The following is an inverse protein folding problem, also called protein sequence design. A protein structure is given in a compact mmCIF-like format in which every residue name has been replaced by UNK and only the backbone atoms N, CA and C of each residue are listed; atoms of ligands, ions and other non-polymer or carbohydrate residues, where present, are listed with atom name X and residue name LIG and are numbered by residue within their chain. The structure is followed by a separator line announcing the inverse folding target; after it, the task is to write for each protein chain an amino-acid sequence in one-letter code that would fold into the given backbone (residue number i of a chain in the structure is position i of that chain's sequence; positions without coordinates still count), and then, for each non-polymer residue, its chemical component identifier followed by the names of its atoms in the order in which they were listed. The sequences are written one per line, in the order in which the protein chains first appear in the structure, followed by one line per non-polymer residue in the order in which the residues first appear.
data_IF_125914248414
#
_entry.id   IF_125914248414
#
_cell.length_a   1.000
_cell.length_b   1.000
_cell.length_c   1.000
_cell.angle_alpha   90.00
_cell.angle_beta   90.00
_cell.angle_gamma   90.00
#
_symmetry.space_group_name_H-M   'P 1'
#
loop_
_entity.id
_entity.type
_entity.pdbx_description
1 polymer ?
#
# COMPACT_ATOMS: atom_id res chain seq x y z
N UNK A 1 -19.87 5.95 -19.93
CA UNK A 1 -19.35 4.67 -20.05
C UNK A 1 -19.98 4.12 -18.80
N UNK A 2 -20.58 2.58 -19.51
CA UNK A 2 -20.88 1.83 -18.66
C UNK A 2 -20.26 0.61 -18.23
N UNK A 3 -20.65 0.01 -16.93
CA UNK A 3 -19.35 -0.95 -16.36
C UNK A 3 -19.05 -2.13 -17.58
N UNK A 4 -20.33 -2.54 -18.28
CA UNK A 4 -20.33 -3.26 -19.04
C UNK A 4 -19.59 -3.24 -20.42
N UNK A 5 -19.23 -2.31 -20.80
CA UNK A 5 -18.44 -1.52 -21.82
C UNK A 5 -16.84 -1.49 -21.37
N UNK A 6 -16.78 -2.23 -20.53
CA UNK A 6 -15.36 -1.64 -20.35
C UNK A 6 -14.36 -3.28 -21.01
N UNK A 7 -13.45 -3.46 -21.49
CA UNK A 7 -12.54 -4.20 -21.95
C UNK A 7 -11.76 -4.73 -21.07
N UNK A 8 -12.08 -6.24 -21.11
CA UNK A 8 -11.80 -6.87 -20.01
C UNK A 8 -10.14 -7.66 -20.31
N UNK A 9 -9.16 -8.05 -19.18
CA UNK A 9 -9.60 -7.57 -17.64
C UNK A 9 -9.77 -6.13 -17.45
N UNK A 10 -9.91 -5.81 -16.35
CA UNK A 10 -9.89 -4.56 -15.73
C UNK A 10 -9.97 -4.30 -14.39
N UNK A 11 -9.46 -3.14 -13.69
CA UNK A 11 -9.70 -3.15 -12.33
C UNK A 11 -10.51 -2.04 -12.25
N UNK A 12 -11.56 -2.25 -10.96
CA UNK A 12 -12.59 -1.30 -11.04
C UNK A 12 -12.37 -1.04 -9.53
N UNK A 13 -12.69 0.03 -9.16
CA UNK A 13 -12.86 0.74 -7.81
C UNK A 13 -14.29 1.02 -7.45
N UNK A 14 -14.89 0.28 -6.16
CA UNK A 14 -16.11 0.90 -5.96
C UNK A 14 -15.78 2.05 -5.00
N UNK A 15 -16.86 3.42 -5.53
CA UNK A 15 -16.50 4.92 -5.31
C UNK A 15 -16.88 4.97 -3.74
N UNK A 16 -18.14 3.92 -3.25
CA UNK A 16 -18.46 4.21 -2.19
C UNK A 16 -18.01 3.77 -0.98
N UNK A 17 -17.39 2.30 -1.24
CA UNK A 17 -16.46 1.83 -0.55
C UNK A 17 -15.22 2.23 0.07
N UNK A 18 -14.71 3.14 -0.93
CA UNK A 18 -13.30 3.64 -1.06
C UNK A 18 -13.55 4.96 0.07
N UNK A 19 -14.94 5.90 -0.08
CA UNK A 19 -14.92 6.82 0.47
C UNK A 19 -14.97 6.70 1.95
N UNK A 20 -15.85 5.11 2.20
CA UNK A 20 -16.06 5.16 3.57
C UNK A 20 -14.97 4.55 4.22
N UNK A 21 -13.76 3.91 3.65
CA UNK A 21 -12.66 3.45 4.25
C UNK A 21 -11.87 4.28 4.59
N UNK A 22 -11.97 5.53 3.87
CA UNK A 22 -11.22 6.57 3.61
C UNK A 22 -11.21 7.57 5.64
N UNK A 23 -12.49 8.15 5.12
CA UNK A 23 -13.51 8.45 6.70
C UNK A 23 -13.63 7.71 7.86
N UNK A 24 -13.59 6.10 7.75
CA UNK A 24 -13.08 5.61 8.41
C UNK A 24 -11.99 5.68 9.33
N UNK A 25 -10.56 5.47 8.55
CA UNK A 25 -9.67 5.44 9.11
C UNK A 25 -9.18 6.97 9.35
N UNK A 26 -9.41 8.22 8.98
CA UNK A 26 -9.82 9.61 8.67
C UNK A 26 -9.96 9.65 10.42
N UNK A 27 -10.79 9.29 10.71
CA UNK A 27 -11.66 9.05 12.32
C UNK A 27 -11.28 9.15 12.97
N UNK A 28 -10.29 8.08 13.24
CA UNK A 28 -9.49 7.40 13.89
C UNK A 28 -8.05 7.76 14.07
N UNK A 29 -7.42 8.27 12.78
CA UNK A 29 -6.18 8.73 12.37
C UNK A 29 -6.21 10.12 11.69
N UNK A 30 -6.47 11.29 12.33
CA UNK A 30 -6.89 12.15 12.04
C UNK A 30 -5.56 13.29 11.02
N UNK A 31 -5.31 13.77 9.89
CA UNK A 31 -4.30 14.71 9.70
C UNK A 31 -3.24 13.51 9.44
N UNK A 32 -2.15 14.57 10.47
CA UNK A 32 -0.53 13.84 10.11
C UNK A 32 -0.36 12.34 10.76
N UNK A 33 -1.61 12.27 11.73
CA UNK A 33 -1.09 11.16 12.21
C UNK A 33 -1.32 9.87 11.62
N UNK A 34 -2.11 9.98 10.10
CA UNK A 34 -1.92 9.02 9.37
C UNK A 34 -0.67 9.65 8.26
N UNK A 35 -0.04 8.78 7.57
CA UNK A 35 0.81 8.65 6.32
C UNK A 35 0.73 7.73 5.58
N UNK A 36 -0.22 8.21 5.16
CA UNK A 36 -0.82 6.64 3.86
C UNK A 36 0.23 6.06 2.91
N UNK A 37 0.38 4.52 2.78
CA UNK A 37 1.70 4.45 2.18
C UNK A 37 0.74 4.45 0.60
N UNK A 38 1.66 4.99 -0.58
CA UNK A 38 0.79 5.13 -2.09
C UNK A 38 1.57 3.73 -2.54
N UNK A 39 2.59 2.49 -2.37
CA UNK A 39 2.77 1.45 -3.04
C UNK A 39 1.66 0.25 -3.04
N UNK A 40 0.67 0.80 -2.42
CA UNK A 40 -0.70 -0.18 -2.33
C UNK A 40 -1.79 0.46 -3.23
N UNK A 41 -1.48 1.42 -4.07
CA UNK A 41 -2.98 1.59 -4.65
C UNK A 41 -1.58 2.45 -5.95
N UNK A 42 -0.78 2.85 -6.18
CA UNK A 42 -0.05 3.14 -6.77
C UNK A 42 -0.24 4.57 -7.98
N UNK A 43 -1.76 5.23 -7.19
CA UNK A 43 -1.88 6.29 -8.13
C UNK A 43 -2.28 7.81 -7.25
N UNK A 44 -1.42 8.59 -8.27
CA UNK A 44 -1.34 10.09 -7.06
C UNK A 44 -2.95 10.32 -7.27
N UNK A 45 -3.84 10.29 -8.45
CA UNK A 45 -4.84 10.92 -8.05
C UNK A 45 -5.59 10.09 -7.40
N UNK A 46 -5.42 9.26 -7.03
CA UNK A 46 -6.25 8.17 -5.55
C UNK A 46 -5.56 8.89 -4.02
N UNK A 47 -4.44 9.24 -4.19
CA UNK A 47 -3.49 10.19 -3.18
C UNK A 47 -4.42 11.58 -3.11
N UNK A 48 -4.92 12.00 -4.03
CA UNK A 48 -5.07 13.41 -3.70
C UNK A 48 -6.33 13.07 -3.14
N UNK A 49 -7.57 11.55 -2.75
CA UNK A 49 -8.72 11.87 -2.14
C UNK A 49 -8.11 11.68 -0.96
N UNK A 50 -6.88 11.34 -0.27
CA UNK A 50 -6.50 11.01 0.84
C UNK A 50 -5.86 12.73 1.39
N UNK A 51 -5.46 13.78 0.31
CA UNK A 51 -5.40 15.12 0.97
C UNK A 51 -6.95 15.63 0.94
N UNK A 52 -7.54 15.63 0.19
CA UNK A 52 -9.09 15.95 0.56
C UNK A 52 -9.62 15.65 2.00
N UNK A 53 -9.13 14.55 2.25
CA UNK A 53 -9.28 14.05 4.27
C UNK A 53 -8.42 14.32 5.03
N UNK A 54 -7.47 15.40 4.47
CA UNK A 54 -6.69 16.12 5.42
C UNK A 54 -5.60 15.35 5.19
N UNK A 55 -5.48 14.09 4.77
CA UNK A 55 -3.53 13.52 4.90
C UNK A 55 -2.83 14.09 3.78
N UNK A 56 -1.60 14.67 3.99
CA UNK A 56 -0.48 15.79 3.31
C UNK A 56 0.82 14.93 3.43
N UNK A 57 0.67 14.06 4.61
CA UNK A 57 2.05 13.21 4.15
C UNK A 57 1.83 11.83 3.79
N UNK A 58 3.04 11.32 2.73
CA UNK A 58 2.56 10.27 2.37
C UNK A 58 3.95 9.26 2.38
N UNK A 59 3.90 7.91 2.76
CA UNK A 59 5.01 7.37 2.61
C UNK A 59 4.93 6.34 0.88
N UNK A 60 6.35 6.49 0.45
CA UNK A 60 6.67 5.64 -0.88
C UNK A 60 7.73 4.71 -0.56
N UNK A 61 7.45 3.43 -1.33
CA UNK A 61 8.63 2.62 -1.42
C UNK A 61 9.21 2.69 -2.31
N UNK A 62 9.64 3.30 -3.48
CA UNK A 62 10.72 3.43 -4.47
C UNK A 62 10.68 5.07 -5.13
N UNK A 63 12.05 5.39 -5.73
CA UNK A 63 12.03 6.00 -6.62
C UNK A 63 11.37 6.50 -7.53
N UNK A 64 10.14 5.57 -7.54
CA UNK A 64 9.42 6.40 -8.43
C UNK A 64 8.50 7.26 -8.33
N UNK A 65 7.77 6.26 -7.51
CA UNK A 65 6.80 6.77 -6.02
C UNK A 65 7.05 7.77 -6.40
N UNK A 66 8.16 8.38 -5.63
CA UNK A 66 8.99 9.89 -5.13
C UNK A 66 8.32 10.73 -6.08
N UNK A 67 9.38 10.39 -6.83
CA UNK A 67 9.43 11.07 -8.82
C UNK A 67 7.51 11.72 -8.77
N UNK A 68 7.09 10.58 -8.70
CA UNK A 68 5.43 10.71 -9.46
C UNK A 68 4.55 11.56 -8.41
N UNK A 69 5.12 11.50 -7.19
CA UNK A 69 4.13 12.46 -6.28
C UNK A 69 4.53 13.80 -6.32
N UNK A 70 5.71 14.11 -6.08
CA UNK A 70 6.46 15.00 -6.59
C UNK A 70 5.76 16.30 -8.36
N UNK A 71 6.16 14.79 -8.98
CA UNK A 71 5.33 15.43 -10.55
C UNK A 71 3.50 15.79 -10.53
N UNK A 72 3.33 15.23 -9.44
CA UNK A 72 1.65 15.70 -9.20
C UNK A 72 0.97 16.99 -8.27
N UNK A 73 2.61 17.26 -7.49
CA UNK A 73 2.39 18.32 -6.97
C UNK A 73 2.06 17.88 -5.52
N UNK A 74 2.06 16.40 -4.81
CA UNK A 74 1.91 15.78 -3.90
C UNK A 74 3.30 15.69 -2.68
N UNK A 75 4.09 17.04 -2.53
CA UNK A 75 5.58 16.88 -2.75
C UNK A 75 5.62 17.35 -0.79
N UNK A 76 4.69 17.30 0.24
CA UNK A 76 4.55 18.14 0.69
C UNK A 76 5.48 17.15 1.93
N UNK A 77 5.53 16.25 1.88
CA UNK A 77 6.22 15.42 2.84
C UNK A 77 5.82 13.97 2.55
N UNK A 78 6.98 13.78 1.70
CA UNK A 78 6.94 11.95 1.35
C UNK A 78 8.22 11.41 2.05
N UNK A 79 8.47 10.54 2.43
CA UNK A 79 8.84 9.51 3.10
C UNK A 79 9.16 8.53 1.86
N UNK A 80 10.33 8.20 1.80
CA UNK A 80 10.74 7.10 1.09
C UNK A 80 10.84 6.10 2.32
N UNK A 81 10.32 5.15 2.71
CA UNK A 81 10.12 4.14 3.99
C UNK A 81 10.92 2.62 3.28
N UNK A 82 12.24 3.13 2.87
CA UNK A 82 12.95 1.65 2.19
C UNK A 82 14.48 2.26 2.02
N UNK A 83 15.53 1.70 2.40
CA UNK A 83 16.80 2.09 2.10
C UNK A 83 16.87 2.19 0.46
N UNK A 84 17.57 3.28 0.12
CA UNK A 84 18.49 3.28 -1.18
C UNK A 84 19.71 3.87 -1.05
N UNK A 85 20.77 3.48 -2.13
CA UNK A 85 22.03 3.35 -2.15
C UNK A 85 22.28 4.38 -3.98
N UNK A 86 21.08 4.35 -3.86
CA UNK A 86 21.30 5.33 -5.67
C UNK A 86 20.66 6.00 -5.31
N UNK A 87 21.31 7.45 -4.96
CA UNK A 87 20.39 8.45 -4.91
C UNK A 87 20.73 9.68 -5.62
N UNK A 88 20.94 9.83 -6.53
CA UNK A 88 21.02 10.32 -7.27
C UNK A 88 19.35 10.85 -7.63
N UNK A 89 18.57 10.35 -8.24
CA UNK A 89 17.47 10.67 -8.63
C UNK A 89 16.94 11.62 -7.95
N UNK A 90 16.52 11.22 -6.69
CA UNK A 90 16.05 11.88 -5.40
C UNK A 90 16.54 13.18 -5.12
N UNK A 91 18.10 13.26 -4.93
CA UNK A 91 18.32 14.79 -4.72
C UNK A 91 17.95 15.64 -5.92
N UNK A 92 17.92 15.19 -7.38
CA UNK A 92 17.54 15.90 -8.66
C UNK A 92 16.18 16.44 -7.91
N UNK A 93 15.28 16.18 -6.91
CA UNK A 93 14.17 16.65 -6.73
C UNK A 93 14.31 17.83 -5.28
N UNK A 94 15.40 17.92 -5.04
CA UNK A 94 15.29 18.58 -4.08
C UNK A 94 15.66 20.51 -4.52
N UNK A 95 15.82 20.44 -5.88
CA UNK A 95 16.09 21.94 -6.14
C UNK A 95 14.71 22.81 -5.82
N UNK A 96 13.33 21.98 -5.56
CA UNK A 96 12.65 22.83 -5.00
C UNK A 96 12.24 23.07 -3.57
N UNK A 97 11.67 24.31 -3.39
CA UNK A 97 11.93 24.64 -2.06
C UNK A 97 10.46 24.06 -1.35
N UNK A 98 9.28 23.52 -2.03
CA UNK A 98 7.95 23.24 -1.64
C UNK A 98 8.25 21.75 -1.24
N UNK A 99 9.60 20.71 -1.97
CA UNK A 99 9.46 19.55 -1.87
C UNK A 99 10.12 19.08 -0.67
N UNK A 100 9.54 18.28 0.28
CA UNK A 100 10.40 17.70 1.11
C UNK A 100 10.57 16.36 1.56
N UNK A 101 11.35 15.72 1.19
CA UNK A 101 11.59 14.66 1.28
C UNK A 101 12.63 13.30 2.27
N UNK A 102 11.92 12.66 3.11
CA UNK A 102 13.03 12.15 3.86
C UNK A 102 13.55 10.41 3.92
N UNK A 103 14.35 10.24 3.48
CA UNK A 103 14.66 8.76 3.77
C UNK A 103 15.21 7.69 4.78
N UNK A 104 14.61 6.36 4.70
CA UNK A 104 14.84 5.68 5.98
C UNK A 104 16.41 5.46 5.55
N UNK A 105 17.32 5.18 7.21
CA UNK A 105 18.69 4.92 6.86
C UNK A 105 19.00 3.70 8.06
N UNK A 106 19.64 3.04 7.66
CA UNK A 106 20.16 1.37 9.15
C UNK A 106 21.03 1.23 9.12
N UNK A 107 22.18 2.31 8.24
CA UNK A 107 23.71 1.81 8.06
C UNK A 107 24.35 3.19 7.60
N UNK A 108 25.86 2.94 8.06
CA UNK A 108 26.81 3.99 7.82
C UNK A 108 26.27 4.29 6.00
N UNK A 109 26.60 3.12 5.26
CA UNK A 109 25.72 3.48 3.85
C UNK A 109 25.24 3.96 3.79
N UNK A 110 23.98 3.40 3.82
CA UNK A 110 22.73 4.17 3.45
C UNK A 110 22.88 6.02 4.28
N UNK A 111 23.44 6.12 5.18
CA UNK A 111 23.45 7.49 5.53
C UNK A 111 24.20 8.20 4.26
N UNK A 112 25.61 7.75 4.34
CA UNK A 112 26.27 8.27 3.31
C UNK A 112 25.85 8.48 1.61
N UNK A 113 25.14 7.70 1.07
CA UNK A 113 24.15 7.46 0.18
C UNK A 113 23.02 8.95 0.16
N UNK A 114 22.52 8.59 1.33
CA UNK A 114 21.83 9.98 1.42
C UNK A 114 21.93 11.61 1.71
N UNK A 115 23.34 11.65 2.08
CA UNK A 115 23.87 12.82 2.33
C UNK A 115 24.63 12.85 0.68
N UNK A 116 25.14 12.24 -0.14
CA UNK A 116 26.08 12.09 -1.41
C UNK A 116 24.58 12.57 -2.02
N UNK A 117 23.45 12.10 -2.26
CA UNK A 117 22.77 12.79 -3.12
C UNK A 117 21.83 13.28 -2.88
N UNK A 118 22.15 14.71 -1.60
CA UNK A 118 21.46 15.85 -1.74
C UNK A 118 20.32 15.78 -0.43
N UNK A 119 20.32 14.62 -0.09
CA UNK A 119 18.93 14.63 1.08
C UNK A 119 19.33 15.02 2.46
N UNK A 120 18.56 16.08 2.40
CA UNK A 120 19.03 16.61 4.34
C UNK A 120 18.21 16.10 5.02
N UNK A 121 17.11 15.11 5.65
CA UNK A 121 16.47 14.73 6.38
C UNK A 121 16.57 12.90 6.51
N UNK A 122 15.96 11.95 7.33
CA UNK A 122 15.95 10.62 7.09
C UNK A 122 15.67 10.66 8.65
N UNK A 123 15.35 9.27 8.70
CA UNK A 123 14.27 8.38 9.93
C UNK A 123 15.34 7.40 9.92
N UNK A 124 15.63 6.93 11.20
CA UNK A 124 16.19 5.77 11.47
C UNK A 124 15.32 4.64 11.41
N UNK A 125 15.61 3.38 10.29
CA UNK A 125 14.82 2.46 10.22
C UNK A 125 15.09 0.93 11.49
N UNK A 126 14.51 0.97 11.87
CA UNK A 126 14.53 -0.01 12.89
C UNK A 126 14.11 -1.51 12.98
N UNK A 127 14.86 -2.24 13.41
CA UNK A 127 14.00 -3.81 13.34
C UNK A 127 13.40 -3.83 14.66
N UNK A 128 12.27 -4.12 14.10
CA UNK A 128 11.13 -4.29 15.25
C UNK A 128 10.56 -5.79 15.42
N UNK A 129 11.17 -6.59 14.33
CA UNK A 129 11.00 -8.08 14.46
C UNK A 129 11.03 -8.70 13.20
N UNK A 130 10.47 -8.16 12.34
CA UNK A 130 9.89 -8.48 10.98
C UNK A 130 11.74 -8.86 10.01
N UNK A 131 11.97 -9.95 9.93
CA UNK A 131 13.63 -9.99 9.07
C UNK A 131 13.70 -9.27 8.27
N UNK A 132 13.35 -8.29 7.52
CA UNK A 132 14.03 -7.51 6.44
C UNK A 132 15.02 -6.40 6.35
N UNK A 133 14.83 -5.07 6.64
CA UNK A 133 15.23 -3.98 6.56
C UNK A 133 15.42 -3.58 8.71
N UNK A 134 16.53 -2.57 8.67
CA UNK A 134 16.35 -1.87 9.57
C UNK A 134 17.46 -2.63 10.73
N UNK A 135 18.15 -1.66 11.58
CA UNK A 135 19.47 -1.90 12.73
C UNK A 135 18.73 -2.61 13.43
N UNK A 136 19.40 -3.09 14.42
CA UNK A 136 19.02 -3.47 15.87
C UNK A 136 19.15 -2.44 16.67
N UNK A 137 17.82 -2.29 17.58
CA UNK A 137 17.82 -1.47 18.30
C UNK A 137 19.12 -0.54 19.49
N UNK A 138 19.50 -1.08 19.69
CA UNK A 138 20.84 -0.57 19.92
C UNK A 138 21.22 0.04 19.36
N UNK A 139 21.51 0.10 18.30
CA UNK A 139 22.24 0.55 17.11
C UNK A 139 21.61 1.68 17.03
N UNK A 140 20.68 2.21 16.69
CA UNK A 140 20.08 3.18 16.59
C UNK A 140 20.84 4.51 16.86
N UNK A 141 20.98 4.50 18.09
CA UNK A 141 21.69 6.37 19.02
C UNK A 141 22.71 6.12 17.92
N UNK A 142 23.40 5.25 17.58
CA UNK A 142 24.67 5.51 16.99
C UNK A 142 24.57 6.29 15.91
N UNK A 143 23.81 5.39 14.81
CA UNK A 143 23.48 5.75 13.38
C UNK A 143 22.97 6.98 13.51
N UNK A 144 21.77 7.15 14.58
CA UNK A 144 21.36 8.96 14.37
C UNK A 144 22.82 9.68 14.99
N UNK A 145 23.86 9.78 15.53
CA UNK A 145 24.54 10.42 16.09
C UNK A 145 25.56 10.64 14.32
N UNK A 146 26.06 9.65 13.91
CA UNK A 146 26.50 9.26 12.60
C UNK A 146 26.08 10.40 11.26
N UNK A 147 24.42 10.06 11.57
CA UNK A 147 24.04 11.15 10.28
C UNK A 147 23.84 12.42 11.16
N UNK A 148 23.58 12.77 12.20
CA UNK A 148 23.79 14.30 12.87
C UNK A 148 25.46 14.75 12.04
N UNK A 149 26.12 14.40 12.62
CA UNK A 149 27.72 14.46 12.38
C UNK A 149 28.18 14.87 10.93
N UNK A 150 27.56 13.51 10.04
CA UNK A 150 27.01 14.00 8.89
C UNK A 150 26.64 15.15 7.98
N UNK A 151 25.39 15.79 8.99
CA UNK A 151 24.96 16.97 8.50
C UNK A 151 23.53 16.86 8.44
N UNK A 152 22.70 15.59 8.81
CA UNK A 152 21.77 15.55 8.24
C UNK A 152 20.57 15.51 9.33
N UNK A 153 19.31 16.02 8.94
CA UNK A 153 18.48 16.43 10.08
C UNK A 153 17.99 14.72 9.98
N UNK A 154 18.10 14.07 11.67
CA UNK A 154 17.32 12.92 12.44
C UNK A 154 15.76 13.29 12.89
N UNK A 155 14.81 12.82 12.28
CA UNK A 155 13.71 13.27 12.17
C UNK A 155 12.74 12.34 13.32
N UNK A 156 13.47 11.47 13.43
CA UNK A 156 12.84 10.52 14.40
C UNK A 156 12.91 8.67 14.30
N UNK A 157 12.12 7.65 14.39
CA UNK A 157 12.42 6.45 13.58
C UNK A 157 11.32 6.20 13.00
N UNK A 158 11.92 5.30 12.25
CA UNK A 158 10.54 4.23 11.70
C UNK A 158 10.91 2.33 12.18
N UNK A 159 9.83 1.97 12.45
CA UNK A 159 10.10 0.68 12.32
C UNK A 159 8.18 -0.50 11.96
N UNK A 160 8.52 -0.91 11.39
CA UNK A 160 7.62 -1.91 10.56
C UNK A 160 7.16 -3.00 11.00
N UNK A 161 6.10 -3.51 12.09
CA UNK A 161 5.90 -4.38 12.11
C UNK A 161 5.28 -5.32 11.04
N UNK A 162 5.44 -5.95 10.36
CA UNK A 162 5.00 -6.54 8.90
C UNK A 162 4.65 -7.67 9.87
N UNK A 163 5.13 -8.35 10.23
CA UNK A 163 4.55 -10.21 10.69
C UNK A 163 3.73 -10.04 11.54
N UNK A 164 3.21 -8.60 11.73
CA UNK A 164 1.99 -8.98 12.93
C UNK A 164 0.91 -8.48 11.62
N UNK A 165 1.06 -8.01 10.89
CA UNK A 165 -0.41 -7.43 9.75
C UNK A 165 -1.04 -8.40 9.31
N UNK A 166 -1.13 -9.73 9.18
CA UNK A 166 -1.96 -10.64 8.89
C UNK A 166 -2.33 -11.63 10.12
N UNK A 167 -2.01 -11.48 11.03
CA UNK A 167 -2.15 -12.36 12.63
C UNK A 167 -2.91 -12.95 12.94
N UNK A 168 -4.02 -13.05 13.19
CA UNK A 168 -4.78 -13.82 13.49
C UNK A 168 -5.38 -13.68 14.47
N UNK A 169 -4.63 -14.28 15.35
CA UNK A 169 -4.41 -14.70 16.92
C UNK A 169 -4.65 -13.45 17.68
N UNK A 170 -5.94 -12.82 18.21
CA UNK A 170 -5.43 -11.87 19.09
C UNK A 170 -4.65 -11.69 19.86
N UNK A 171 -4.35 -12.09 20.47
CA UNK A 171 -3.55 -12.42 21.98
C UNK A 171 -2.50 -12.39 20.77
N UNK A 172 -1.81 -12.97 20.23
CA UNK A 172 -0.03 -12.95 19.70
C UNK A 172 -0.05 -11.55 18.75
N UNK A 173 -1.21 -11.01 18.47
CA UNK A 173 -0.94 -9.90 17.75
C UNK A 173 -1.16 -8.96 18.54
N UNK A 174 -1.76 -8.69 19.66
CA UNK A 174 -1.49 -7.61 20.68
C UNK A 174 -0.42 -7.52 21.64
N UNK A 175 0.33 -8.60 21.41
CA UNK A 175 1.14 -8.97 22.30
C UNK A 175 2.21 -8.98 21.64
N UNK A 176 2.50 -9.40 20.26
CA UNK A 176 3.52 -8.94 19.13
C UNK A 176 3.70 -7.36 19.08
N UNK A 177 2.49 -6.67 19.22
CA UNK A 177 2.60 -4.94 18.75
C UNK A 177 3.11 -4.39 20.20
N UNK A 178 2.80 -5.16 21.43
CA UNK A 178 3.73 -4.60 21.99
C UNK A 178 5.42 -4.69 22.40
N UNK A 179 5.34 -5.80 21.57
CA UNK A 179 7.27 -6.13 22.10
C UNK A 179 7.99 -5.73 20.50
N UNK A 180 7.14 -5.41 19.64
CA UNK A 180 7.60 -4.49 18.30
C UNK A 180 7.87 -3.11 19.00
N UNK A 181 6.59 -2.19 19.55
CA UNK A 181 6.70 -1.15 19.84
C UNK A 181 7.82 -0.59 20.82
N UNK A 182 7.97 -2.15 22.11
CA UNK A 182 8.85 -1.77 23.11
C UNK A 182 10.02 -1.36 22.29
N UNK A 183 10.81 -2.20 21.36
CA UNK A 183 12.10 -1.91 20.61
C UNK A 183 11.76 -0.25 19.94
N UNK A 184 10.63 0.00 19.36
CA UNK A 184 10.67 1.74 18.82
C UNK A 184 10.94 2.31 19.58
N UNK A 185 10.49 2.23 20.72
CA UNK A 185 10.59 3.25 21.51
C UNK A 185 11.78 3.12 21.92
N UNK A 186 11.84 2.18 22.54
CA UNK A 186 13.77 2.22 23.37
C UNK A 186 14.61 2.78 22.04
N UNK A 187 14.67 2.54 20.73
CA UNK A 187 15.09 3.03 20.09
C UNK A 187 15.09 4.67 19.93
N UNK A 188 13.68 5.08 19.89
CA UNK A 188 13.67 6.40 20.21
C UNK A 188 14.24 7.14 21.20
N UNK A 189 14.04 6.91 22.41
CA UNK A 189 14.65 7.46 23.39
C UNK A 189 16.34 8.00 23.25
N UNK A 190 16.75 6.90 22.28
CA UNK A 190 17.86 6.94 21.67
C UNK A 190 18.15 7.83 20.61
N UNK A 191 17.65 8.24 19.93
CA UNK A 191 17.79 8.67 18.37
C UNK A 191 17.14 10.00 18.38
N UNK A 192 15.89 10.34 19.09
CA UNK A 192 15.00 11.51 19.58
C UNK A 192 13.88 11.93 18.35
N UNK A 193 13.77 13.36 17.47
CA UNK A 193 13.19 13.99 17.21
C UNK A 193 11.70 13.50 17.64
N UNK A 194 11.18 14.34 16.47
CA UNK A 194 9.80 14.51 16.58
C UNK A 194 8.31 12.84 15.89
N UNK A 195 9.28 12.49 15.30
CA UNK A 195 8.49 10.74 14.63
C UNK A 195 8.61 9.66 15.05
N UNK A 196 7.75 8.96 15.38
CA UNK A 196 7.83 7.72 15.24
C UNK A 196 6.84 6.75 14.26
N UNK A 197 7.29 6.17 13.33
CA UNK A 197 6.49 5.61 12.28
C UNK A 197 6.30 4.39 12.61
N UNK A 198 5.42 3.75 12.00
CA UNK A 198 5.26 2.29 11.89
C UNK A 198 3.71 2.41 11.52
N UNK A 199 3.42 1.08 11.95
CA UNK A 199 1.91 0.19 11.82
C UNK A 199 1.72 -0.09 10.37
N UNK A 200 0.09 -0.64 9.68
CA UNK A 200 -0.06 -0.51 8.91
C UNK A 200 -2.05 -0.74 8.65
N UNK A 201 -2.36 -1.65 7.86
CA UNK A 201 -3.68 -1.79 8.23
C UNK A 201 -4.10 -2.75 9.32
N UNK A 202 -3.25 -3.55 9.15
CA UNK A 202 -3.33 -4.65 10.50
C UNK A 202 -3.59 -4.57 11.66
N UNK A 203 -2.72 -3.60 12.07
CA UNK A 203 -2.35 -2.86 13.32
C UNK A 203 -3.22 -1.23 13.30
N UNK A 204 -3.70 -1.07 12.59
CA UNK A 204 -4.35 0.52 12.54
C UNK A 204 -5.18 1.08 14.22
N UNK A 205 -5.64 -0.31 14.56
CA UNK A 205 -6.20 0.55 15.91
C UNK A 205 -5.04 -0.12 17.27
N UNK A 206 -4.36 -1.07 17.34
CA UNK A 206 -3.83 -1.50 17.78
C UNK A 206 -2.65 -0.88 18.75
N UNK A 207 -1.61 -0.30 17.07
CA UNK A 207 -0.28 0.43 17.85
C UNK A 207 -0.60 2.00 17.89
N UNK A 208 -0.89 2.10 19.10
CA UNK A 208 -1.17 3.24 19.73
C UNK A 208 0.38 4.29 20.03
N UNK A 209 1.58 3.36 20.10
CA UNK A 209 2.59 4.31 20.20
C UNK A 209 3.25 5.34 18.91
N UNK A 210 2.92 4.78 17.62
CA UNK A 210 3.30 5.83 16.57
C UNK A 210 2.94 7.07 17.13
N UNK A 211 3.70 8.07 16.05
CA UNK A 211 3.00 9.37 15.71
C UNK A 211 2.25 9.22 14.70
N UNK A 212 2.69 8.70 13.89
CA UNK A 212 2.14 8.55 12.39
C UNK A 212 1.68 7.04 11.98
N UNK A 213 0.91 6.78 11.54
CA UNK A 213 0.58 5.11 10.77
C UNK A 213 1.07 5.10 9.62
N UNK A 214 1.59 4.03 9.10
CA UNK A 214 2.06 3.46 7.67
C UNK A 214 0.82 2.93 6.86
N UNK A 215 -0.42 3.02 6.88
CA UNK A 215 -0.97 2.46 6.31
C UNK A 215 -1.74 3.22 4.84
N UNK A 216 -1.57 2.10 4.05
CA UNK A 216 -2.29 2.56 2.74
C UNK A 216 -3.59 1.09 2.18
N UNK A 217 -3.26 -0.13 2.57
CA UNK A 217 -4.36 -0.89 1.69
C UNK A 217 -5.42 -0.67 2.56
N UNK A 218 -5.80 0.23 3.56
CA UNK A 218 -6.61 0.36 3.77
C UNK A 218 -7.87 0.71 3.16
N UNK A 219 -7.45 1.53 2.24
CA UNK A 219 -8.16 2.21 1.13
C UNK A 219 -8.98 1.11 0.33
N UNK A 220 -8.50 0.26 -0.36
CA UNK A 220 -8.92 -0.63 -0.71
C UNK A 220 -9.46 -1.99 -0.20
N UNK A 221 -8.71 -2.63 0.42
CA UNK A 221 -8.74 -3.93 0.86
C UNK A 221 -8.34 -4.84 -0.28
N UNK A 222 -8.07 -6.53 0.87
CA UNK A 222 -8.10 -7.48 -0.03
C UNK A 222 -8.43 -8.59 0.74
N UNK A 223 -8.77 -9.94 -0.33
CA UNK A 223 -9.11 -11.12 1.11
C UNK A 223 -7.62 -11.71 2.09
N UNK A 224 -6.79 -11.40 1.77
CA UNK A 224 -6.29 -11.45 3.03
C UNK A 224 -6.30 -10.33 4.39
N UNK A 225 -6.24 -9.35 3.83
CA UNK A 225 -6.58 -8.40 4.93
C UNK A 225 -8.36 -8.54 5.47
N UNK A 226 -9.35 -9.05 4.86
CA UNK A 226 -10.62 -9.51 4.68
C UNK A 226 -11.14 -10.49 6.22
N UNK A 227 -10.12 -11.55 5.85
CA UNK A 227 -9.68 -12.40 7.20
C UNK A 227 -9.94 -11.97 8.41
N UNK A 228 -8.73 -10.91 8.38
CA UNK A 228 -9.46 -10.18 9.95
C UNK A 228 -10.26 -9.04 10.03
N UNK A 229 -10.51 -8.96 11.82
CA UNK A 229 -11.87 -8.44 12.10
C UNK A 229 -11.26 -6.79 12.21
N UNK A 230 -11.33 -6.49 10.61
CA UNK A 230 -11.30 -4.78 10.70
C UNK A 230 -12.75 -3.86 10.07
N UNK A 231 -12.50 -2.80 10.34
CA UNK A 231 -13.66 -2.73 10.21
C UNK A 231 -13.77 -1.71 8.55
N UNK A 232 -12.93 -2.26 7.68
CA UNK A 232 -12.56 -1.67 6.10
C UNK A 232 -13.46 -2.75 5.37
N UNK A 233 -13.55 -2.48 3.91
CA UNK A 233 -14.64 -3.30 3.36
C UNK A 233 -13.62 -3.30 1.88
N UNK A 234 -13.89 -4.01 1.43
CA UNK A 234 -12.95 -4.51 -0.05
C UNK A 234 -13.92 -3.64 -1.10
N UNK A 235 -12.90 -2.80 -1.58
CA UNK A 235 -13.23 -1.87 -2.46
C UNK A 235 -12.37 -2.38 -4.00
N UNK A 236 -11.67 -3.29 -4.46
CA UNK A 236 -10.90 -3.26 -5.72
C UNK A 236 -11.62 -4.53 -5.92
N UNK A 237 -11.98 -4.96 -7.03
CA UNK A 237 -12.28 -6.22 -7.90
C UNK A 237 -11.43 -5.69 -9.33
N UNK A 238 -11.27 -6.82 -9.81
CA UNK A 238 -11.00 -7.37 -11.21
C UNK A 238 -12.33 -7.64 -11.71
N UNK A 239 -12.24 -6.81 -13.23
CA UNK A 239 -13.96 -7.35 -13.70
C UNK A 239 -13.11 -8.58 -15.20
N UNK A 240 -13.75 -9.68 -15.16
CA UNK A 240 -13.52 -10.50 -16.23
C UNK A 240 -14.56 -11.02 -17.00
N UNK A 241 -14.22 -11.76 -17.83
CA UNK A 241 -15.00 -12.06 -19.25
C UNK A 241 -15.03 -13.61 -19.08
N UNK A 242 -16.41 -14.56 -19.01
CA UNK A 242 -16.31 -15.55 -19.44
C UNK A 242 -15.97 -15.96 -20.78
N UNK A 243 -14.93 -16.37 -21.26
CA UNK A 243 -14.53 -16.43 -22.07
C UNK A 243 -14.60 -18.08 -22.97
N UNK A 244 -14.91 -19.10 -22.13
CA UNK A 244 -15.27 -20.76 -22.41
C UNK A 244 -16.25 -21.19 -21.38
N UNK A 245 -16.75 -21.94 -21.83
CA UNK A 245 -17.20 -23.36 -20.50
C UNK A 245 -17.42 -24.33 -21.27
N UNK A 246 -16.79 -25.50 -20.38
CA UNK A 246 -16.51 -26.50 -20.73
C UNK A 246 -17.81 -27.31 -19.82
N UNK A 247 -18.31 -29.07 -21.01
CA UNK A 247 -18.97 -29.72 -20.60
C UNK A 247 -18.42 -30.64 -19.97
N UNK A 248 -17.47 -30.15 -19.09
CA UNK A 248 -16.73 -30.77 -17.81
C UNK A 248 -16.97 -30.17 -16.75
N UNK A 249 -17.52 -28.62 -16.42
CA UNK A 249 -18.21 -28.59 -15.59
C UNK A 249 -17.74 -26.84 -15.07
N UNK A 250 -16.53 -26.88 -15.96
CA UNK A 250 -15.62 -25.12 -15.50
C UNK A 250 -15.22 -24.55 -16.45
N UNK A 251 -15.32 -22.95 -16.11
CA UNK A 251 -16.01 -22.07 -17.10
C UNK A 251 -14.31 -21.51 -16.99
N UNK A 252 -13.82 -20.86 -18.26
CA UNK A 252 -12.79 -19.84 -18.00
C UNK A 252 -12.66 -18.05 -17.83
N UNK A 253 -12.04 -17.29 -17.09
CA UNK A 253 -12.09 -16.04 -17.37
C UNK A 253 -11.00 -15.41 -18.54
N UNK A 254 -10.92 -14.31 -18.43
CA UNK A 254 -9.92 -13.55 -19.55
C UNK A 254 -9.02 -13.19 -18.25
N UNK A 255 -8.86 -12.77 -17.08
CA UNK A 255 -7.83 -12.45 -16.90
C UNK A 255 -6.88 -14.01 -15.72
N UNK A 256 -5.87 -13.46 -15.56
CA UNK A 256 -4.64 -14.54 -15.05
C UNK A 256 -4.12 -13.69 -13.94
N UNK A 257 -3.03 -14.48 -13.93
CA UNK A 257 -1.67 -14.12 -13.18
C UNK A 257 -1.07 -12.70 -13.50
N UNK A 258 -1.39 -12.40 -14.85
CA UNK A 258 -0.82 -10.99 -15.54
C UNK A 258 -2.02 -10.09 -15.35
N UNK A 259 -3.21 -9.87 -15.01
CA UNK A 259 -4.24 -9.15 -14.39
C UNK A 259 -4.31 -9.09 -13.01
N UNK A 260 -4.09 -9.99 -12.37
CA UNK A 260 -4.00 -10.46 -10.76
C UNK A 260 -3.07 -10.96 -9.96
N UNK A 261 -2.01 -10.37 -9.31
CA UNK A 261 -1.75 -10.98 -8.00
C UNK A 261 -1.90 -12.20 -7.18
N UNK A 262 -1.43 -13.30 -7.62
CA UNK A 262 -1.57 -14.58 -6.61
C UNK A 262 -0.60 -15.07 -5.63
N UNK A 263 0.39 -13.77 -5.50
CA UNK A 263 1.67 -14.49 -3.78
C UNK A 263 1.17 -14.68 -3.19
N UNK A 264 -0.53 -14.18 -2.34
CA UNK A 264 -1.22 -14.72 -1.17
C UNK A 264 -2.00 -15.27 -1.41
N UNK A 265 -2.13 -16.43 -2.84
CA UNK A 265 -3.59 -16.87 -2.91
C UNK A 265 -4.30 -16.54 -4.07
N UNK A 266 -4.95 -17.47 -4.56
CA UNK A 266 -5.39 -16.84 -5.45
C UNK A 266 -6.90 -16.09 -5.18
N UNK A 267 -7.46 -14.98 -5.93
CA UNK A 267 -8.44 -14.02 -6.21
C UNK A 267 -9.89 -15.36 -5.76
N UNK A 268 -10.87 -14.64 -5.05
CA UNK A 268 -12.10 -15.25 -4.87
C UNK A 268 -13.30 -14.51 -5.71
N UNK A 269 -14.25 -15.38 -6.06
CA UNK A 269 -15.78 -14.68 -6.61
C UNK A 269 -16.33 -13.80 -5.99
N UNK A 270 -16.96 -12.97 -6.79
CA UNK A 270 -18.44 -12.37 -6.49
C UNK A 270 -19.22 -13.03 -6.76
N UNK A 271 -19.68 -13.95 -5.71
CA UNK A 271 -21.26 -14.48 -6.08
C UNK A 271 -20.68 -16.48 -5.97
N UNK A 272 -21.23 -17.02 -7.10
CA UNK A 272 -21.35 -18.56 -6.75
C UNK A 272 -19.99 -19.25 -7.72
N UNK A 273 -19.08 -19.73 -6.73
CA UNK A 273 -17.74 -20.58 -7.36
C UNK A 273 -16.55 -20.74 -6.49
N UNK A 274 -15.56 -20.87 -7.30
CA UNK A 274 -14.43 -21.17 -6.59
C UNK A 274 -13.24 -20.81 -7.70
N UNK A 275 -11.86 -20.55 -7.55
CA UNK A 275 -11.31 -20.74 -8.57
C UNK A 275 -10.48 -21.90 -8.75
N UNK A 276 -10.16 -22.36 -9.93
CA UNK A 276 -9.12 -23.97 -9.90
C UNK A 276 -8.04 -23.94 -10.38
N UNK A 277 -7.90 -22.63 -11.19
CA UNK A 277 -6.53 -23.21 -12.31
C UNK A 277 -6.10 -21.33 -12.22
N UNK A 278 -4.87 -20.86 -12.42
CA UNK A 278 -4.56 -20.09 -12.72
C UNK A 278 -3.48 -20.45 -14.03
N UNK A 279 -3.35 -19.75 -14.83
CA UNK A 279 -2.46 -19.20 -16.03
C UNK A 279 -2.37 -17.51 -16.16
N UNK A 280 -1.16 -17.54 -17.09
CA UNK A 280 -1.17 -16.09 -16.93
C UNK A 280 -2.20 -15.42 -17.73
N UNK A 281 -3.07 -15.77 -18.71
CA UNK A 281 -4.06 -15.21 -18.64
C UNK A 281 -5.47 -15.47 -18.58
N UNK A 282 -4.83 -16.52 -18.32
CA UNK A 282 -6.46 -17.30 -17.63
C UNK A 282 -6.64 -17.54 -16.66
N UNK A 283 -8.22 -17.24 -15.67
CA UNK A 283 -8.46 -18.02 -14.47
C UNK A 283 -9.10 -19.10 -14.69
N UNK A 284 -9.15 -20.29 -14.06
CA UNK A 284 -10.42 -21.41 -14.45
C UNK A 284 -11.16 -21.43 -12.89
N UNK A 285 -12.53 -21.21 -13.52
CA UNK A 285 -13.39 -21.59 -12.44
C UNK A 285 -14.52 -22.88 -12.17
N UNK A 286 -14.80 -23.00 -10.78
CA UNK A 286 -15.84 -24.74 -11.01
C UNK A 286 -16.58 -23.98 -9.55
N UNK A 287 -17.71 -24.75 -9.18
CA UNK A 287 -18.56 -25.02 -8.18
C UNK A 287 -19.44 -23.75 -8.81
N UNK A 288 -20.19 -22.94 -10.15
CA UNK A 288 -21.09 -22.45 -10.23
C UNK A 288 -21.71 -22.41 -12.02
N UNK A 289 -22.46 -21.66 -12.48
CA UNK A 289 -23.00 -21.57 -13.84
C UNK A 289 -22.90 -20.55 -14.50
N UNK A 290 -22.17 -20.39 -15.97
CA UNK A 290 -22.06 -19.57 -16.38
C UNK A 290 -22.02 -19.56 -17.53
N UNK A 291 -22.18 -18.61 -18.34
CA UNK A 291 -22.11 -18.32 -19.87
C UNK A 291 -21.12 -17.50 -20.90
N UNK A 292 -20.80 -17.71 -21.66
CA UNK A 292 -19.52 -17.49 -22.58
C UNK A 292 -20.21 -15.75 -22.95
N UNK A 293 -19.46 -14.90 -22.64
CA UNK A 293 -19.75 -13.38 -22.83
C UNK A 293 -20.15 -12.78 -21.22
N UNK A 294 -20.37 -13.54 -20.25
CA UNK A 294 -20.96 -12.88 -19.09
C UNK A 294 -19.91 -12.63 -18.12
N UNK A 295 -20.20 -11.32 -17.32
CA UNK A 295 -18.99 -10.38 -16.25
C UNK A 295 -18.99 -11.42 -15.34
N UNK A 296 -17.64 -11.25 -14.56
CA UNK A 296 -17.31 -11.90 -13.35
C UNK A 296 -16.59 -11.13 -12.73
N UNK A 297 -16.45 -10.43 -11.25
CA UNK A 297 -15.20 -9.43 -10.41
C UNK A 297 -14.82 -10.84 -9.81
N UNK A 298 -13.62 -10.49 -9.84
CA UNK A 298 -12.95 -11.39 -8.94
C UNK A 298 -12.15 -10.01 -7.93
N UNK A 299 -12.38 -10.98 -6.37
CA UNK A 299 -11.93 -9.78 -5.13
C UNK A 299 -10.45 -10.21 -5.48
N UNK A 300 -9.18 -9.58 -5.40
CA UNK A 300 -7.83 -10.05 -5.12
C UNK A 300 -7.66 -10.37 -3.82
N UNK A 301 -6.65 -11.12 -3.80
CA UNK A 301 -6.33 -11.99 -2.30
C UNK A 301 -4.94 -10.53 -2.04
N UNK A 302 -4.10 -9.86 -3.04
CA UNK A 302 -3.27 -9.10 -2.33
C UNK A 302 -3.53 -7.62 -3.34
N UNK A 303 -3.48 -6.34 -2.71
CA UNK A 303 -3.47 -5.55 -3.90
C UNK A 303 -2.38 -5.23 -3.97
N UNK A 304 -1.68 -4.61 -3.44
CA UNK A 304 -0.60 -3.66 -3.93
C UNK A 304 0.35 -4.50 -5.18
N UNK A 305 0.64 -5.58 -5.30
CA UNK A 305 0.91 -6.19 -6.69
C UNK A 305 -0.22 -6.22 -7.89
N UNK A 306 -0.97 -6.63 -7.62
CA UNK A 306 -2.54 -6.48 -8.52
C UNK A 306 -2.59 -5.10 -9.08
N UNK A 307 -2.29 -3.65 -7.98
CA UNK A 307 -2.17 -2.58 -8.75
C UNK A 307 -1.55 -2.45 -9.22
N UNK A 308 -0.43 -2.86 -9.57
CA UNK A 308 1.20 -2.54 -10.32
C UNK A 308 0.79 -3.08 -11.77
N UNK A 309 -0.09 -4.06 -11.91
CA UNK A 309 -0.48 -4.96 -13.44
C UNK A 309 -1.03 -3.90 -14.36
N UNK A 310 -1.69 -2.96 -13.44
CA UNK A 310 -2.54 -2.16 -14.78
C UNK A 310 -2.42 -0.95 -14.74
N UNK A 311 -3.14 -0.24 -16.25
CA UNK A 311 -2.35 0.91 -16.18
C UNK A 311 -3.64 2.34 -15.82
N UNK A 312 -4.92 2.08 -15.66
CA UNK A 312 -5.63 2.40 -15.33
C UNK A 312 -6.59 1.52 -14.29
N UNK A 313 -7.31 2.50 -13.36
CA UNK A 313 -8.06 1.98 -12.09
C UNK A 313 -9.71 2.46 -13.06
N UNK A 314 -10.68 1.78 -13.12
CA UNK A 314 -12.17 2.97 -13.39
C UNK A 314 -12.85 2.52 -12.28
N UNK A 315 -13.30 3.99 -11.65
CA UNK A 315 -13.71 4.09 -10.49
C UNK A 315 -15.57 4.28 -11.10
N UNK A 316 -16.29 3.37 -10.37
CA UNK A 316 -17.47 2.99 -10.73
C UNK A 316 -18.59 3.32 -9.25
N UNK A 317 -19.69 4.01 -9.54
CA UNK A 317 -20.80 4.27 -8.84
C UNK A 317 -20.77 3.38 -7.63
N UNK A 318 -21.06 1.60 -7.91
CA UNK A 318 -21.30 0.66 -7.41
C UNK A 318 -20.99 -0.48 -7.87
N UNK A 319 -20.16 -1.23 -7.64
CA UNK A 319 -19.76 -1.91 -8.22
C UNK A 319 -20.70 -3.57 -8.43
N UNK A 320 -21.76 -3.63 -7.67
CA UNK A 320 -22.88 -4.54 -7.67
C UNK A 320 -23.60 -4.76 -8.40
N UNK A 321 -23.38 -3.47 -9.26
CA UNK A 321 -24.63 -3.27 -10.54
C UNK A 321 -23.52 -3.35 -12.00
N UNK A 322 -22.86 -4.57 -12.44
CA UNK A 322 -22.02 -4.68 -13.58
C UNK A 322 -22.51 -4.30 -14.79
N UNK A 323 -23.70 -4.48 -14.97
CA UNK A 323 -24.12 -4.36 -15.88
C UNK A 323 -24.35 -2.80 -16.45
N UNK A 324 -25.35 -2.28 -15.21
CA UNK A 324 -25.37 -0.76 -16.19
C UNK A 324 -25.07 0.20 -15.06
N UNK A 325 -24.25 -0.13 -14.57
CA UNK A 325 -23.42 0.79 -13.24
C UNK A 325 -22.73 1.85 -14.29
N UNK A 326 -22.64 3.10 -13.60
CA UNK A 326 -21.69 3.66 -14.22
C UNK A 326 -20.50 3.82 -13.99
N UNK A 327 -19.53 4.27 -15.16
CA UNK A 327 -18.27 4.79 -14.45
C UNK A 327 -17.92 5.75 -14.56
N UNK A 328 -17.25 6.73 -13.77
CA UNK A 328 -17.32 7.96 -13.10
C UNK A 328 -16.10 8.38 -13.34
N UNK A 329 -15.03 8.13 -13.50
CA UNK A 329 -13.72 8.28 -13.62
C UNK A 329 -12.75 7.39 -14.41
N UNK A 330 -11.44 7.45 -14.42
CA UNK A 330 -10.59 6.55 -14.93
C UNK A 330 -9.35 6.97 -13.90
N UNK A 331 -8.94 7.11 -13.28
CA UNK A 331 -7.92 7.15 -12.16
C UNK A 331 -6.41 6.62 -13.22
N UNK A 332 -5.35 7.35 -13.94
CA UNK A 332 -4.17 6.62 -13.99
C UNK A 332 -3.21 5.63 -12.79
N UNK A 333 -2.74 4.74 -13.11
CA UNK A 333 -1.97 4.10 -11.98
C UNK A 333 0.03 4.52 -12.33
N UNK A 334 -0.39 5.80 -11.83
CA UNK A 334 1.34 6.47 -12.63
C UNK A 334 2.57 6.37 -12.19
N UNK A 335 1.99 5.61 -10.43
CA UNK A 335 3.29 5.66 -9.83
C UNK A 335 4.39 4.23 -9.58
N UNK A 336 3.60 3.41 -10.92
CA UNK A 336 4.00 1.96 -11.41
C UNK A 336 5.69 2.35 -12.33
N UNK A 337 6.56 0.95 -12.09
CA UNK A 337 7.33 1.71 -12.76
C UNK A 337 8.97 1.73 -11.43
N UNK A 338 9.93 1.60 -11.61
CA UNK A 338 11.31 2.06 -10.99
C UNK A 338 11.86 2.87 -10.95
#
# INVERSE_FOLDING_TARGET
MKVGEINTPALLVDSKTLAKNIACMTKARPGASLRPHVKAFKSSVLAKELVSAGHENFCCATXXEIEGMVAAGLDXDXLLANXVVXTXRLGALMDKKSTRITVAVDSEETIQAAKSGGISEVXIDVDVGMPRCGCHPXEAGXLAKKARDAGLNVRGVMGYEGHLMHEXDHXKHEXGIXRSMAKXXAAHAXVGGEIISGGGTGTWXSNTLVTELQAGSXVLMDTEYARLDLPFEQGLFLLTTVISVSGRGHAVLDGGLKAVAMDSGPPSLVGQGEVMXXADXHTGVTGGSWKVGERVXLRPAHIDPTXAKHEXLHVVEEVADIXXGSVLDXWPIDLRGW
#
